data_IF_691830681170
#
_entry.id   IF_691830681170
#
_cell.length_a   1.000
_cell.length_b   1.000
_cell.length_c   1.000
_cell.angle_alpha   90.00
_cell.angle_beta   90.00
_cell.angle_gamma   90.00
#
_symmetry.space_group_name_H-M   'P 1'
#
loop_
_entity.id
_entity.type
_entity.pdbx_description
1 polymer ?
#
# COMPACT_ATOMS: atom_id res chain seq x y z
N UNK A 1 -13.04 6.09 -17.38
CA UNK A 1 -12.27 4.97 -16.73
C UNK A 1 -12.84 3.78 -17.21
N UNK A 2 -11.69 3.28 -17.39
CA UNK A 2 -11.27 2.01 -18.15
C UNK A 2 -11.79 0.51 -17.37
N UNK A 3 -12.61 -0.53 -18.21
CA UNK A 3 -13.08 -1.74 -16.76
C UNK A 3 -12.71 -2.62 -18.14
N UNK A 4 -12.51 -3.97 -17.47
CA UNK A 4 -12.02 -5.23 -17.77
C UNK A 4 -13.19 -6.29 -16.70
N UNK A 5 -13.28 -7.14 -17.98
CA UNK A 5 -14.47 -8.46 -17.63
C UNK A 5 -13.49 -9.22 -16.68
N UNK A 6 -13.69 -9.72 -15.14
CA UNK A 6 -13.39 -10.42 -14.64
C UNK A 6 -14.01 -11.90 -14.81
N UNK A 7 -14.99 -12.04 -14.94
CA UNK A 7 -15.22 -13.63 -14.49
C UNK A 7 -16.94 -13.36 -14.36
N UNK A 8 -17.54 -13.96 -14.91
CA UNK A 8 -19.18 -14.39 -14.26
C UNK A 8 -19.21 -14.05 -12.83
N UNK A 9 -20.18 -13.05 -12.34
CA UNK A 9 -20.89 -13.57 -11.08
C UNK A 9 -20.51 -15.09 -10.23
N UNK A 10 -21.48 -15.72 -10.86
CA UNK A 10 -21.76 -16.99 -10.69
C UNK A 10 -20.25 -17.93 -9.89
N UNK A 11 -19.42 -17.51 -10.48
CA UNK A 11 -18.07 -18.22 -10.40
C UNK A 11 -17.27 -17.73 -9.06
N UNK A 12 -17.95 -16.22 -8.85
CA UNK A 12 -17.39 -16.08 -7.70
C UNK A 12 -17.98 -16.01 -6.61
N UNK A 13 -19.04 -17.18 -6.50
CA UNK A 13 -20.03 -17.36 -5.26
C UNK A 13 -19.11 -18.56 -4.44
N UNK A 14 -18.13 -19.02 -5.10
CA UNK A 14 -17.17 -20.02 -4.52
C UNK A 14 -15.85 -19.31 -3.87
N UNK A 15 -16.10 -18.01 -3.44
CA UNK A 15 -15.26 -18.11 -2.46
C UNK A 15 -16.02 -16.58 -2.28
N UNK A 16 -14.86 -15.90 -1.00
CA UNK A 16 -14.49 -14.79 -0.44
C UNK A 16 -13.92 -13.55 -1.44
N UNK A 17 -12.99 -13.58 -1.53
CA UNK A 17 -11.33 -13.68 -1.44
C UNK A 17 -10.85 -13.95 -2.83
N UNK A 18 -10.62 -13.18 -4.18
CA UNK A 18 -9.57 -13.25 -5.02
C UNK A 18 -8.82 -12.69 -5.55
N UNK A 19 -7.30 -12.96 -5.83
CA UNK A 19 -6.41 -12.32 -6.49
C UNK A 19 -6.55 -12.17 -8.11
N UNK A 20 -6.05 -10.64 -8.49
CA UNK A 20 -6.27 -10.33 -9.11
C UNK A 20 -5.02 -9.76 -10.40
N UNK A 21 -4.14 -10.05 -11.09
CA UNK A 21 -3.06 -9.92 -11.43
C UNK A 21 -3.34 -9.13 -12.75
N UNK A 22 -2.69 -8.48 -13.04
CA UNK A 22 -3.06 -6.94 -13.77
C UNK A 22 -1.46 -7.18 -14.90
N UNK A 23 -1.41 -7.15 -15.87
CA UNK A 23 0.09 -7.13 -16.72
C UNK A 23 -0.39 -6.12 -17.57
N UNK A 24 0.31 -5.02 -17.88
CA UNK A 24 0.57 -3.81 -19.02
C UNK A 24 1.65 -4.44 -19.64
N UNK A 25 2.84 -4.99 -19.00
CA UNK A 25 4.06 -5.04 -19.80
C UNK A 25 4.82 -5.79 -19.34
N UNK A 26 5.49 -6.82 -20.15
CA UNK A 26 6.32 -7.79 -19.23
C UNK A 26 7.14 -7.16 -18.63
N UNK A 27 7.42 -7.86 -17.20
CA UNK A 27 7.86 -7.67 -16.16
C UNK A 27 7.15 -6.59 -15.08
N UNK A 28 5.88 -6.05 -15.78
CA UNK A 28 5.12 -5.20 -14.77
C UNK A 28 3.88 -5.63 -14.27
N UNK A 29 3.75 -6.29 -13.27
CA UNK A 29 2.69 -6.45 -12.66
C UNK A 29 1.80 -5.88 -11.20
N UNK A 30 0.70 -6.04 -11.23
CA UNK A 30 -0.13 -4.96 -10.68
C UNK A 30 -0.99 -5.72 -9.60
N UNK A 31 -1.14 -5.95 -8.49
CA UNK A 31 -1.62 -6.93 -8.03
C UNK A 31 -3.02 -6.48 -6.99
N UNK A 32 -4.41 -6.75 -7.35
CA UNK A 32 -5.29 -6.47 -6.56
C UNK A 32 -5.96 -7.42 -6.15
N UNK A 33 -7.15 -6.88 -5.16
CA UNK A 33 -8.04 -8.07 -3.94
C UNK A 33 -9.10 -7.59 -4.75
N UNK A 34 -9.92 -8.77 -4.87
CA UNK A 34 -11.18 -8.73 -5.23
C UNK A 34 -12.10 -9.60 -4.35
N UNK A 35 -12.94 -8.84 -3.26
CA UNK A 35 -13.83 -9.20 -2.04
C UNK A 35 -14.77 -9.33 -2.52
N UNK A 36 -15.55 -10.75 -2.00
CA UNK A 36 -16.44 -10.98 -2.15
C UNK A 36 -17.17 -11.21 -0.78
N UNK A 37 -18.47 -10.16 0.06
CA UNK A 37 -18.97 -9.94 1.07
C UNK A 37 -20.54 -11.35 1.01
N UNK A 38 -20.58 -11.57 2.25
CA UNK A 38 -21.99 -11.71 2.27
C UNK A 38 -22.83 -11.23 2.92
N UNK A 39 -23.62 -10.67 1.94
CA UNK A 39 -24.73 -9.28 3.04
C UNK A 39 -25.36 -10.41 4.45
N UNK A 40 -25.49 -9.62 5.33
CA UNK A 40 -26.07 -10.11 6.18
C UNK A 40 -27.19 -9.79 6.57
N UNK A 41 -28.77 -9.54 4.95
CA UNK A 41 -29.13 -9.45 4.63
C UNK A 41 -30.15 -10.91 4.63
N UNK A 42 -29.71 -11.60 5.12
CA UNK A 42 -30.78 -12.83 4.95
C UNK A 42 -31.60 -12.90 6.06
N UNK A 43 -31.33 -11.95 7.39
CA UNK A 43 -32.20 -11.93 8.14
C UNK A 43 -33.00 -10.64 8.82
N UNK A 44 -32.97 -9.64 8.19
CA UNK A 44 -34.05 -8.37 8.72
C UNK A 44 -34.68 -7.31 7.59
N UNK A 45 -36.16 -8.04 7.47
CA UNK A 45 -37.16 -7.37 7.18
C UNK A 45 -37.40 -6.36 7.96
N UNK A 46 -37.07 -4.82 7.07
CA UNK A 46 -37.01 -3.80 7.91
C UNK A 46 -37.34 -2.58 6.66
N UNK A 47 -38.38 -2.61 6.49
CA UNK A 47 -38.77 -1.20 5.24
C UNK A 47 -38.17 0.04 5.28
N UNK A 48 -38.16 0.43 4.29
CA UNK A 48 -37.49 2.22 4.26
C UNK A 48 -36.24 2.10 4.58
N UNK A 49 -34.89 2.34 3.05
CA UNK A 49 -34.61 3.22 2.71
C UNK A 49 -34.71 2.94 0.92
N UNK A 50 -34.97 4.05 0.33
CA UNK A 50 -34.91 4.19 -1.29
C UNK A 50 -33.32 3.91 -1.94
N UNK A 51 -32.90 3.55 -2.48
CA UNK A 51 -32.03 3.48 -3.77
C UNK A 51 -30.59 3.34 -3.42
N UNK A 52 -30.30 1.98 -3.46
CA UNK A 52 -29.02 1.59 -4.21
C UNK A 52 -29.34 -0.06 -4.43
N UNK A 53 -29.24 -0.06 -5.69
CA UNK A 53 -29.05 -1.51 -6.48
C UNK A 53 -28.56 -2.58 -5.62
N UNK A 54 -28.95 -3.70 -5.42
CA UNK A 54 -28.49 -4.79 -4.73
C UNK A 54 -27.35 -5.69 -5.01
N UNK A 55 -26.06 -4.72 -4.64
CA UNK A 55 -24.49 -4.48 -4.95
C UNK A 55 -24.34 -5.31 -3.63
N UNK A 56 -24.23 -6.77 -4.16
CA UNK A 56 -23.96 -8.24 -3.53
C UNK A 56 -22.14 -7.44 -3.44
N UNK A 57 -21.85 -7.01 -2.05
CA UNK A 57 -21.20 -6.86 -1.81
C UNK A 57 -19.90 -6.84 -2.18
N UNK A 58 -19.30 -6.62 -2.98
CA UNK A 58 -17.90 -6.77 -4.41
C UNK A 58 -17.38 -4.98 -3.79
N UNK A 59 -15.68 -5.85 -3.38
CA UNK A 59 -14.81 -4.57 -2.97
C UNK A 59 -13.52 -4.97 -3.77
N UNK A 60 -13.11 -4.08 -4.64
CA UNK A 60 -11.65 -4.45 -4.93
C UNK A 60 -10.61 -2.95 -4.64
N UNK A 61 -9.37 -3.36 -4.31
CA UNK A 61 -8.53 -2.81 -3.47
C UNK A 61 -6.92 -3.23 -4.12
N UNK A 62 -5.81 -2.39 -3.65
CA UNK A 62 -4.79 -2.57 -3.87
C UNK A 62 -3.68 -3.98 -3.32
N UNK A 63 -3.09 -5.13 -3.83
CA UNK A 63 -2.87 -6.32 -2.82
C UNK A 63 -1.55 -5.37 -2.36
N UNK A 64 -1.05 -3.90 -2.61
CA UNK A 64 0.19 -3.71 -1.82
C UNK A 64 -0.27 -2.63 -0.99
N UNK A 65 0.04 -2.83 0.87
CA UNK A 65 -0.40 -2.21 1.67
C UNK A 65 0.55 -0.79 1.39
N UNK A 66 -0.04 0.43 1.44
CA UNK A 66 0.00 1.93 1.08
C UNK A 66 1.44 2.50 2.28
N UNK A 67 1.42 1.36 2.78
CA UNK A 67 2.20 1.79 4.53
C UNK A 67 3.87 1.66 3.79
N UNK A 68 4.41 0.53 3.41
CA UNK A 68 5.63 -0.03 3.22
C UNK A 68 5.41 -1.19 2.07
N UNK A 69 4.38 -0.93 1.32
CA UNK A 69 4.30 -1.98 0.04
C UNK A 69 4.38 -3.47 0.69
N UNK A 70 4.31 -4.54 1.86
CA UNK A 70 3.65 -5.23 1.85
C UNK A 70 2.25 -6.20 1.47
N UNK A 71 2.32 -7.15 1.31
CA UNK A 71 1.35 -8.15 0.37
C UNK A 71 0.24 -8.80 1.69
N UNK A 72 -0.72 -7.57 1.44
CA UNK A 72 -2.86 -7.25 2.02
C UNK A 72 -3.25 -8.03 1.35
N UNK A 73 -3.19 -9.53 0.77
CA UNK A 73 -3.93 -10.65 0.52
C UNK A 73 -4.24 -11.44 1.35
N UNK A 74 -3.90 -11.02 2.04
CA UNK A 74 -4.30 -11.96 3.50
C UNK A 74 -5.40 -11.29 4.92
N UNK A 75 -4.80 -10.23 4.14
CA UNK A 75 -5.87 -9.29 5.62
C UNK A 75 -7.14 -9.84 6.01
N UNK A 76 -7.45 -9.52 7.14
CA UNK A 76 -8.79 -9.50 7.85
C UNK A 76 -9.37 -8.60 7.52
N UNK A 77 -11.03 -9.13 7.44
CA UNK A 77 -11.83 -7.81 7.34
C UNK A 77 -12.79 -7.70 8.39
N UNK A 78 -12.75 -6.55 8.97
CA UNK A 78 -13.69 -6.19 9.70
C UNK A 78 -15.41 -5.13 9.69
N UNK A 79 -16.00 -5.17 10.37
CA UNK A 79 -17.46 -4.15 10.15
C UNK A 79 -17.27 -3.62 11.56
N UNK A 80 -16.86 -1.91 10.81
CA UNK A 80 -17.15 -0.95 11.65
C UNK A 80 -17.88 0.30 11.45
N UNK A 81 -18.96 0.70 12.68
CA UNK A 81 -19.40 1.72 12.31
C UNK A 81 -19.92 2.00 10.90
N UNK A 82 -20.71 0.62 10.22
CA UNK A 82 -21.62 0.47 9.07
C UNK A 82 -20.72 0.64 7.82
N UNK A 83 -19.22 0.40 8.39
CA UNK A 83 -18.16 0.18 7.24
C UNK A 83 -17.73 -1.19 6.96
N UNK A 84 -16.96 -1.55 6.11
CA UNK A 84 -16.27 -2.86 5.70
C UNK A 84 -14.63 -2.15 5.90
N UNK A 85 -14.04 -2.91 6.64
CA UNK A 85 -12.39 -2.05 7.12
C UNK A 85 -11.92 -3.56 6.61
N UNK A 86 -10.93 -3.34 6.12
CA UNK A 86 -9.50 -4.04 5.83
C UNK A 86 -8.38 -3.79 7.22
N UNK A 87 -8.10 -5.02 7.91
CA UNK A 87 -6.58 -4.63 8.30
C UNK A 87 -5.68 -5.61 8.31
N UNK A 88 -4.59 -4.73 7.89
CA UNK A 88 -3.30 -5.02 7.21
C UNK A 88 -2.73 -6.09 8.31
N UNK A 89 -2.12 -7.33 7.63
CA UNK A 89 -1.77 -8.28 8.88
C UNK A 89 0.05 -8.27 9.30
N UNK A 90 0.03 -7.28 8.80
CA UNK A 90 1.56 -6.84 8.93
C UNK A 90 1.52 -5.63 10.38
N UNK A 91 1.13 -4.79 9.80
CA UNK A 91 1.05 -3.91 10.79
C UNK A 91 -0.07 -3.04 11.49
N UNK A 92 -1.26 -3.71 11.17
CA UNK A 92 -2.61 -3.86 11.55
C UNK A 92 -2.83 -1.87 11.64
N UNK A 93 -2.42 -1.62 10.18
CA UNK A 93 -3.45 -0.57 9.66
C UNK A 93 -5.01 -1.03 9.11
N UNK A 94 -6.01 -0.55 9.54
CA UNK A 94 -6.93 0.04 8.59
C UNK A 94 -7.34 0.42 7.41
N UNK A 95 -7.85 0.04 6.67
CA UNK A 95 -8.60 0.30 5.28
C UNK A 95 -9.94 0.43 4.89
N UNK A 96 -10.72 1.27 4.72
CA UNK A 96 -11.73 1.28 4.20
C UNK A 96 -11.76 0.34 3.13
N UNK A 97 -12.81 -0.51 2.96
CA UNK A 97 -12.94 -1.08 1.33
C UNK A 97 -13.53 -0.41 0.52
N UNK A 98 -14.15 0.64 0.67
CA UNK A 98 -14.91 1.54 -0.57
C UNK A 98 -13.92 2.85 -0.79
N UNK A 99 -13.29 3.38 0.46
CA UNK A 99 -12.36 4.63 0.57
C UNK A 99 -11.19 4.46 0.40
N UNK A 100 -11.13 3.62 1.10
CA UNK A 100 -9.24 3.34 1.08
C UNK A 100 -8.42 3.86 2.36
N UNK A 101 -9.70 4.90 2.92
CA UNK A 101 -9.12 5.53 3.95
C UNK A 101 -8.75 5.17 5.70
N UNK A 102 -7.71 5.00 5.95
CA UNK A 102 -6.99 4.57 7.51
C UNK A 102 -7.20 5.98 8.61
N UNK A 103 -7.90 5.37 9.75
CA UNK A 103 -8.24 6.35 10.94
C UNK A 103 -6.62 7.12 10.76
N UNK A 104 -5.03 6.32 10.63
CA UNK A 104 -3.71 6.84 10.55
C UNK A 104 -3.18 7.96 9.82
N UNK A 105 -4.75 8.02 8.56
CA UNK A 105 -4.48 9.12 7.63
C UNK A 105 -3.51 8.63 5.98
N UNK A 106 -3.47 6.95 6.26
CA UNK A 106 -2.59 6.23 5.13
C UNK A 106 -4.07 6.44 4.13
N UNK A 107 -4.16 6.31 3.02
CA UNK A 107 -5.06 5.96 1.81
C UNK A 107 -4.49 4.69 0.98
N UNK A 108 -5.56 3.51 0.96
CA UNK A 108 -5.25 2.49 0.26
C UNK A 108 -5.37 2.77 -1.73
N UNK A 109 -5.35 2.63 -2.20
CA UNK A 109 -6.37 2.34 -3.65
C UNK A 109 -7.45 1.61 -3.55
N UNK A 110 -8.47 2.11 -4.07
CA UNK A 110 -9.33 1.18 -4.05
C UNK A 110 -10.23 1.23 -5.55
N UNK A 111 -10.83 0.39 -5.96
CA UNK A 111 -11.44 0.53 -7.59
C UNK A 111 -12.81 0.14 -7.26
N UNK A 112 -13.36 0.57 -8.39
CA UNK A 112 -14.66 0.45 -9.18
C UNK A 112 -14.62 -0.96 -9.51
N UNK A 113 -16.14 -1.18 -9.32
CA UNK A 113 -16.72 -2.69 -9.15
C UNK A 113 -17.85 -3.04 -9.32
N UNK A 114 -18.59 -3.47 -10.82
CA UNK A 114 -19.75 -2.81 -11.58
C UNK A 114 -20.10 -4.72 -11.83
N UNK A 115 -21.34 -4.92 -11.55
CA UNK A 115 -22.25 -5.61 -12.34
C UNK A 115 -22.63 -5.43 -13.95
N UNK A 116 -22.74 -6.40 -14.88
CA UNK A 116 -23.04 -5.54 -16.11
C UNK A 116 -23.41 -7.06 -16.77
N UNK A 117 -24.89 -7.17 -17.03
CA UNK A 117 -25.60 -8.20 -17.81
C UNK A 117 -25.27 -8.20 -19.06
N UNK A 118 -24.71 -9.75 -19.97
CA UNK A 118 -24.61 -9.81 -21.13
C UNK A 118 -25.83 -10.23 -21.74
N UNK A 119 -26.27 -9.68 -23.19
CA UNK A 119 -27.11 -10.11 -24.02
C UNK A 119 -27.89 -11.58 -24.04
N UNK A 120 -26.95 -12.44 -22.96
CA UNK A 120 -27.35 -13.43 -22.76
C UNK A 120 -28.51 -13.58 -21.36
N UNK A 121 -27.85 -12.56 -20.79
CA UNK A 121 -28.39 -12.39 -19.21
C UNK A 121 -27.84 -12.72 -18.30
N UNK A 122 -26.48 -13.46 -19.03
CA UNK A 122 -25.63 -13.59 -17.46
C UNK A 122 -25.29 -12.18 -17.06
N UNK A 123 -24.87 -12.29 -15.52
CA UNK A 123 -24.01 -11.14 -14.56
C UNK A 123 -22.86 -11.23 -15.15
N UNK A 124 -21.81 -10.40 -15.39
CA UNK A 124 -20.33 -9.94 -15.19
C UNK A 124 -20.07 -9.30 -14.34
N UNK A 125 -18.42 -9.33 -13.52
CA UNK A 125 -18.03 -8.81 -12.96
C UNK A 125 -16.47 -7.59 -13.56
N UNK A 126 -17.51 -6.37 -13.70
CA UNK A 126 -16.49 -5.75 -13.98
C UNK A 126 -15.52 -4.87 -13.38
N UNK A 127 -14.10 -4.68 -13.11
CA UNK A 127 -13.42 -4.18 -12.30
C UNK A 127 -12.52 -2.69 -12.70
N UNK A 128 -12.51 -1.73 -12.68
CA UNK A 128 -11.78 -0.81 -12.92
C UNK A 128 -10.53 -0.78 -13.10
N UNK A 129 -9.61 -0.38 -14.23
CA UNK A 129 -8.16 -0.39 -14.52
C UNK A 129 -7.61 0.83 -13.87
N UNK A 130 -6.49 0.50 -13.07
CA UNK A 130 -5.49 1.58 -12.52
C UNK A 130 -4.89 2.20 -13.97
N UNK A 131 -4.87 3.62 -13.52
CA UNK A 131 -4.35 4.52 -14.57
C UNK A 131 -3.43 4.81 -15.71
N UNK A 132 -2.24 3.67 -15.01
CA UNK A 132 -1.32 3.14 -15.88
C UNK A 132 -1.30 1.89 -16.70
N UNK A 133 -2.25 1.42 -16.49
CA UNK A 133 -2.83 0.29 -17.60
C UNK A 133 -4.28 0.77 -18.97
N UNK A 134 -4.70 2.00 -18.44
CA UNK A 134 -5.57 2.67 -19.74
C UNK A 134 -4.72 2.93 -20.69
N UNK A 135 -4.93 2.97 -22.25
CA UNK A 135 -4.09 3.26 -23.21
C UNK A 135 -3.91 4.87 -23.16
N UNK A 136 -2.65 5.28 -23.73
CA UNK A 136 -2.34 6.21 -23.72
C UNK A 136 -3.19 7.42 -24.60
N UNK A 137 -4.02 8.42 -23.66
CA UNK A 137 -4.63 9.33 -24.30
C UNK A 137 -4.11 9.83 -25.64
N UNK A 138 -4.67 10.55 -26.29
CA UNK A 138 -4.10 10.74 -27.76
C UNK A 138 -3.38 12.18 -27.37
N UNK A 139 -1.84 12.66 -27.95
CA UNK A 139 -1.07 13.51 -27.40
C UNK A 139 -1.46 14.64 -27.40
N UNK A 140 -2.04 15.65 -26.04
CA UNK A 140 -2.01 16.81 -26.58
C UNK A 140 -1.40 17.92 -27.03
N UNK A 141 -2.13 18.57 -28.18
CA UNK A 141 -1.89 19.95 -29.08
C UNK A 141 -0.94 20.53 -28.09
N UNK A 142 0.59 20.99 -28.53
CA UNK A 142 1.73 21.26 -28.24
C UNK A 142 1.40 22.82 -26.97
N UNK A 143 1.98 23.14 -25.53
CA UNK A 143 1.33 23.92 -24.56
C UNK A 143 2.75 24.69 -24.55
N UNK A 144 3.58 24.77 -25.23
CA UNK A 144 4.44 25.69 -25.16
C UNK A 144 4.69 27.30 -24.90
N UNK A 145 3.39 27.68 -24.69
CA UNK A 145 3.12 28.96 -24.55
C UNK A 145 2.55 29.07 -22.67
N UNK A 146 2.21 28.18 -22.00
CA UNK A 146 2.15 28.61 -20.29
C UNK A 146 3.29 28.46 -19.26
N UNK A 147 3.92 29.64 -19.12
CA UNK A 147 5.06 29.74 -18.46
C UNK A 147 4.54 30.56 -17.13
N UNK A 148 4.17 29.71 -16.28
CA UNK A 148 3.41 30.37 -15.11
C UNK A 148 4.97 30.45 -13.95
N UNK A 149 4.57 31.60 -13.40
CA UNK A 149 6.11 32.32 -12.97
C UNK A 149 6.62 31.33 -11.20
N UNK A 150 7.94 30.69 -11.80
CA UNK A 150 8.23 30.39 -10.35
C UNK A 150 7.60 31.15 -9.41
N UNK A 151 7.17 30.89 -8.22
CA UNK A 151 7.71 32.02 -7.14
C UNK A 151 9.11 30.92 -6.07
N UNK A 152 9.49 31.75 -6.23
CA UNK A 152 11.02 31.29 -5.42
C UNK A 152 11.02 31.47 -4.09
N UNK A 153 11.08 29.54 -3.06
CA UNK A 153 10.98 29.43 -2.01
C UNK A 153 12.12 28.89 -1.49
N UNK A 154 12.99 29.34 -1.57
CA UNK A 154 13.82 28.82 -0.86
C UNK A 154 14.24 28.27 0.57
N UNK A 155 14.48 27.16 -0.06
CA UNK A 155 15.14 26.16 0.91
C UNK A 155 16.01 25.63 0.43
N UNK A 156 17.32 25.50 0.22
CA UNK A 156 18.82 24.70 -0.42
C UNK A 156 18.39 23.18 0.36
N UNK A 157 17.44 22.37 0.26
CA UNK A 157 17.66 20.95 0.09
C UNK A 157 18.29 20.61 -0.72
N UNK A 158 19.32 19.93 -0.47
CA UNK A 158 20.56 19.33 -1.39
C UNK A 158 19.27 17.92 -2.01
N UNK A 159 19.05 17.78 -2.95
CA UNK A 159 18.49 16.71 -3.52
C UNK A 159 19.59 15.11 -3.54
N UNK A 160 19.26 14.68 -2.73
CA UNK A 160 20.26 13.22 -2.23
C UNK A 160 19.53 12.15 -3.17
N UNK A 161 20.13 11.52 -4.02
CA UNK A 161 19.49 10.62 -5.35
C UNK A 161 18.95 9.80 -4.70
N UNK A 162 18.39 8.93 -4.99
CA UNK A 162 17.71 7.64 -4.40
C UNK A 162 19.06 6.86 -4.77
N UNK A 163 19.52 6.41 -5.76
CA UNK A 163 20.81 5.81 -5.81
C UNK A 163 22.12 6.62 -6.03
N UNK A 164 23.04 6.69 -4.88
CA UNK A 164 24.27 7.18 -4.77
C UNK A 164 24.91 7.31 -5.86
N UNK A 165 25.44 7.99 -6.67
CA UNK A 165 26.14 8.17 -7.73
C UNK A 165 27.35 7.56 -7.66
N UNK A 166 28.01 8.01 -6.89
CA UNK A 166 29.34 7.47 -6.17
C UNK A 166 29.93 6.14 -6.16
N UNK A 167 28.50 5.59 -5.34
CA UNK A 167 28.68 3.92 -4.95
C UNK A 167 27.31 3.69 -4.94
N UNK A 168 26.81 2.71 -6.00
CA UNK A 168 25.72 2.27 -6.09
C UNK A 168 25.50 1.31 -4.93
N UNK A 169 24.73 0.84 -4.47
CA UNK A 169 24.77 -0.41 -3.41
C UNK A 169 24.37 -1.40 -4.32
N UNK A 170 24.82 -2.96 -4.17
CA UNK A 170 24.83 -3.91 -5.13
C UNK A 170 24.11 -5.27 -4.39
N UNK A 171 24.59 -4.99 -3.07
CA UNK A 171 23.66 -6.34 -2.11
C UNK A 171 22.38 -5.88 -1.26
N UNK A 172 21.62 -6.75 -1.17
CA UNK A 172 20.62 -5.87 0.41
C UNK A 172 20.99 -5.63 1.38
N UNK A 173 22.21 -6.04 2.02
CA UNK A 173 22.91 -5.62 3.04
C UNK A 173 23.31 -4.34 2.65
N UNK A 174 24.03 -3.67 1.84
CA UNK A 174 24.04 -2.50 1.50
C UNK A 174 23.19 -1.44 1.34
N UNK A 175 22.09 -2.25 0.69
CA UNK A 175 20.60 -1.29 0.69
C UNK A 175 20.11 -0.67 1.92
N UNK A 176 20.43 -2.15 3.23
CA UNK A 176 20.16 -1.39 4.29
C UNK A 176 20.85 -0.83 5.51
N UNK A 177 22.22 -0.74 5.23
CA UNK A 177 23.52 0.15 5.75
C UNK A 177 23.07 1.83 5.33
N UNK A 178 22.73 1.89 3.32
CA UNK A 178 22.59 3.24 3.04
C UNK A 178 21.01 3.59 3.81
N UNK A 179 20.31 2.81 4.08
CA UNK A 179 18.83 3.27 4.05
C UNK A 179 19.02 3.23 5.99
N UNK A 180 19.31 2.59 6.73
CA UNK A 180 19.47 3.23 7.77
C UNK A 180 20.55 4.35 8.46
N UNK A 181 21.55 5.10 7.40
CA UNK A 181 22.55 6.17 7.58
C UNK A 181 21.62 6.95 6.82
N UNK A 182 20.37 6.92 6.04
CA UNK A 182 19.55 8.05 5.82
C UNK A 182 18.69 9.00 6.51
N UNK A 183 18.94 10.52 6.97
CA UNK A 183 18.48 11.15 8.38
C UNK A 183 16.87 11.52 7.54
N UNK A 184 16.81 11.77 6.13
CA UNK A 184 15.64 11.96 5.90
C UNK A 184 14.49 11.20 5.43
N UNK A 185 12.94 11.32 6.01
CA UNK A 185 12.39 10.28 6.17
C UNK A 185 12.21 9.92 4.86
N UNK A 186 11.62 11.38 3.92
CA UNK A 186 11.49 10.36 2.31
C UNK A 186 12.26 10.11 1.61
N UNK A 187 13.09 10.15 1.68
CA UNK A 187 14.55 9.26 0.95
C UNK A 187 14.73 8.63 1.41
N UNK A 188 14.62 7.69 3.04
CA UNK A 188 14.36 6.48 3.25
C UNK A 188 13.10 5.92 2.70
N UNK A 189 12.29 6.11 2.72
CA UNK A 189 11.12 5.58 2.24
C UNK A 189 11.36 5.43 0.61
N UNK A 190 11.88 6.38 -0.18
CA UNK A 190 12.13 5.84 -1.74
C UNK A 190 13.24 5.03 -1.80
N UNK A 191 14.29 5.30 -1.22
CA UNK A 191 15.30 4.13 -1.19
C UNK A 191 14.64 3.08 -0.48
N UNK A 192 13.85 2.69 0.45
CA UNK A 192 13.02 1.25 1.11
C UNK A 192 12.41 0.78 -0.01
N UNK A 193 11.85 1.42 -0.91
CA UNK A 193 10.94 1.36 -2.23
C UNK A 193 11.87 0.43 -3.24
N UNK A 194 12.67 1.34 -3.33
CA UNK A 194 13.91 1.09 -4.90
C UNK A 194 14.75 -0.29 -4.70
N UNK A 195 15.30 -0.40 -2.96
CA UNK A 195 15.74 -1.48 -2.79
C UNK A 195 14.74 -2.87 -2.97
N UNK A 196 13.32 -3.46 -2.52
CA UNK A 196 12.24 -4.05 -2.24
C UNK A 196 12.12 -4.55 -4.01
N UNK A 197 12.25 -3.23 -4.81
CA UNK A 197 11.96 -3.65 -6.28
C UNK A 197 13.03 -4.04 -6.78
N UNK A 198 14.40 -3.58 -6.81
CA UNK A 198 15.26 -4.48 -7.02
C UNK A 198 15.24 -6.29 -6.68
N UNK A 199 15.05 -6.61 -5.49
CA UNK A 199 14.98 -7.35 -4.97
C UNK A 199 13.70 -8.14 -5.60
N UNK A 200 12.73 -7.90 -5.51
CA UNK A 200 10.72 -8.59 -6.19
C UNK A 200 11.44 -9.13 -7.71
N UNK A 201 12.23 -7.69 -8.50
CA UNK A 201 12.50 -8.16 -9.83
C UNK A 201 13.37 -8.75 -9.68
N UNK A 202 14.44 -9.82 -9.02
CA UNK A 202 15.60 -10.12 -9.29
C UNK A 202 16.50 -9.58 -9.90
N UNK A 203 17.03 -8.13 -10.15
CA UNK A 203 17.93 -7.05 -10.30
C UNK A 203 18.76 -7.11 -9.21
N UNK A 204 18.69 -7.58 -8.06
CA UNK A 204 19.49 -7.69 -6.72
C UNK A 204 19.65 -9.00 -6.55
N UNK A 205 20.72 -9.51 -7.48
CA UNK A 205 21.00 -11.13 -7.08
C UNK A 205 21.33 -11.67 -5.98
N UNK A 206 22.29 -10.51 -4.75
CA UNK A 206 22.92 -11.04 -3.91
C UNK A 206 22.32 -10.31 -2.63
N UNK A 207 21.93 -11.01 -1.50
CA UNK A 207 21.51 -10.96 -0.27
C UNK A 207 22.81 -10.35 0.67
N UNK A 208 24.03 -10.38 0.50
CA UNK A 208 25.11 -9.93 0.90
C UNK A 208 25.45 -10.49 2.15
N UNK A 209 24.69 -11.18 2.99
CA UNK A 209 25.10 -11.94 4.69
C UNK A 209 26.11 -12.64 4.70
N UNK A 210 26.80 -13.51 3.40
CA UNK A 210 28.12 -13.96 3.74
C UNK A 210 29.37 -13.04 2.91
N UNK A 211 29.29 -12.06 2.62
CA UNK A 211 30.21 -11.24 2.20
C UNK A 211 31.25 -10.56 3.70
N UNK A 212 32.36 -10.96 3.51
CA UNK A 212 33.56 -9.76 4.66
C UNK A 212 33.39 -8.96 4.31
N UNK A 213 33.21 -8.07 3.26
CA UNK A 213 32.83 -6.63 2.93
C UNK A 213 31.22 -6.04 2.63
N UNK A 214 30.59 -6.56 4.06
CA UNK A 214 29.51 -6.00 3.97
C UNK A 214 29.89 -4.86 4.72
N UNK A 215 29.28 -3.59 4.85
CA UNK A 215 29.77 -2.37 5.59
C UNK A 215 28.65 -2.71 7.13
N UNK A 216 29.18 -1.84 7.88
CA UNK A 216 28.90 -2.26 9.48
C UNK A 216 27.48 -1.12 9.65
N UNK A 217 26.38 -1.51 10.19
CA UNK A 217 25.63 -0.94 10.34
C UNK A 217 25.27 0.59 11.24
N UNK A 218 24.81 1.87 11.17
CA UNK A 218 25.60 2.47 12.06
C UNK A 218 24.77 2.04 13.34
N UNK A 219 25.15 2.25 15.20
CA UNK A 219 24.88 2.23 15.96
C UNK A 219 23.65 2.78 16.02
N UNK A 220 23.76 4.14 15.91
CA UNK A 220 22.38 4.31 16.11
C UNK A 220 21.68 5.59 14.87
N UNK A 221 20.98 5.47 13.92
CA UNK A 221 20.53 5.62 12.98
C UNK A 221 19.80 6.74 13.02
N UNK A 222 20.43 7.71 12.20
CA UNK A 222 20.39 9.64 12.02
C UNK A 222 18.74 9.65 12.37
N UNK A 223 18.41 10.98 12.64
CA UNK A 223 16.88 11.38 12.48
C UNK A 223 17.17 12.92 12.36
N UNK A 224 16.16 13.35 11.05
CA UNK A 224 16.27 14.92 11.24
C UNK A 224 15.49 14.96 12.66
N UNK A 225 16.34 16.40 12.85
CA UNK A 225 15.57 17.35 13.88
C UNK A 225 14.50 17.41 13.99
N UNK A 226 13.76 18.10 13.34
CA UNK A 226 12.16 18.77 12.86
C UNK A 226 11.72 17.20 13.64
N UNK A 227 11.76 15.76 13.40
CA UNK A 227 11.07 14.71 13.81
C UNK A 227 11.74 14.07 15.47
N UNK A 228 12.78 14.51 15.41
CA UNK A 228 13.96 14.20 16.50
C UNK A 228 12.94 15.31 18.45
N UNK A 229 12.47 16.51 17.52
CA UNK A 229 11.71 17.42 18.71
C UNK A 229 10.09 16.52 18.71
N UNK A 230 9.89 16.27 18.25
CA UNK A 230 8.29 15.74 18.17
C UNK A 230 8.29 14.30 18.73
N UNK A 231 9.31 13.81 18.95
CA UNK A 231 9.25 12.50 19.78
C UNK A 231 8.77 12.84 21.05
N UNK A 232 7.47 12.57 22.10
CA UNK A 232 6.93 12.86 23.06
C UNK A 232 7.42 11.31 23.40
N UNK A 233 8.23 11.53 24.83
CA UNK A 233 8.57 10.86 26.14
C UNK A 233 7.19 9.69 26.56
N UNK A 234 6.74 8.96 26.51
CA UNK A 234 6.31 8.01 26.79
C UNK A 234 4.65 8.08 28.08
N UNK A 235 5.74 8.51 28.91
CA UNK A 235 5.27 9.53 30.31
C UNK A 235 4.04 10.61 29.88
N UNK A 236 4.30 11.16 28.97
CA UNK A 236 3.22 12.36 28.21
C UNK A 236 2.69 12.22 27.48
N UNK A 237 1.82 10.81 27.00
CA UNK A 237 0.82 10.71 26.37
C UNK A 237 -0.69 10.89 26.43
N UNK A 238 -1.68 12.08 26.48
CA UNK A 238 -2.19 12.37 26.83
C UNK A 238 -3.33 11.72 26.43
N UNK A 239 -4.55 11.19 27.41
CA UNK A 239 -6.06 10.27 26.67
C UNK A 239 -5.29 8.16 26.31
N UNK A 240 -6.36 7.74 27.52
CA UNK A 240 -6.00 6.51 27.95
C UNK A 240 -6.73 5.61 27.01
N UNK A 241 -7.85 6.37 25.90
CA UNK A 241 -8.52 4.98 25.74
C UNK A 241 -8.12 4.67 24.51
N UNK A 242 -6.95 4.92 23.71
CA UNK A 242 -6.03 4.20 22.94
C UNK A 242 -4.96 3.60 23.23
N UNK A 243 -4.60 3.74 24.30
CA UNK A 243 -3.10 3.01 25.08
C UNK A 243 -3.46 1.50 24.68
N UNK A 244 -4.43 0.67 24.93
CA UNK A 244 -3.88 -0.84 24.63
C UNK A 244 -3.77 -1.20 23.00
N UNK A 245 -4.60 -0.84 21.82
CA UNK A 245 -4.16 -0.80 20.91
C UNK A 245 -2.69 -0.39 20.28
N UNK A 246 -2.69 0.99 21.18
CA UNK A 246 -0.89 1.68 20.73
C UNK A 246 0.18 0.50 21.63
N UNK A 247 -0.17 0.28 22.45
CA UNK A 247 0.63 -0.68 23.02
C UNK A 247 0.73 -2.36 22.63
N UNK A 248 -0.64 -2.60 22.06
CA UNK A 248 -0.69 -4.16 21.09
C UNK A 248 0.35 -3.57 19.69
N UNK A 249 -0.18 -2.52 19.23
CA UNK A 249 1.15 -2.03 17.70
C UNK A 249 2.44 -1.85 18.49
N UNK A 250 2.54 -1.74 19.59
CA UNK A 250 3.85 -1.25 19.46
C UNK A 250 4.83 -2.31 20.18
N UNK A 251 3.91 -3.81 20.90
CA UNK A 251 4.53 -4.52 21.06
C UNK A 251 4.34 -5.58 20.15
N UNK A 252 3.95 -5.87 19.17
CA UNK A 252 4.13 -6.12 17.66
C UNK A 252 5.49 -5.84 16.83
N UNK A 253 5.74 -4.68 17.21
CA UNK A 253 6.62 -3.90 16.47
C UNK A 253 8.12 -4.31 17.05
N UNK A 254 7.72 -4.97 18.65
CA UNK A 254 9.39 -5.28 18.90
C UNK A 254 9.42 -7.07 19.00
N UNK A 255 8.01 -7.62 18.53
CA UNK A 255 8.42 -8.94 18.31
C UNK A 255 8.83 -9.06 17.01
N UNK A 256 8.72 -8.30 15.98
CA UNK A 256 9.48 -8.70 14.67
C UNK A 256 10.66 -8.07 14.93
N UNK A 257 11.17 -7.26 15.38
CA UNK A 257 12.94 -6.88 16.52
C UNK A 257 13.58 -8.06 16.64
N UNK A 258 12.54 -8.94 17.64
CA UNK A 258 13.71 -9.94 18.27
C UNK A 258 13.84 -11.12 17.58
N UNK A 259 12.98 -11.53 16.40
CA UNK A 259 13.37 -12.43 15.13
C UNK A 259 14.34 -12.21 14.46
N UNK A 260 14.67 -11.04 14.40
CA UNK A 260 15.71 -10.89 13.81
C UNK A 260 16.95 -10.98 14.55
N UNK A 261 16.76 -10.45 15.85
CA UNK A 261 18.11 -10.83 16.97
C UNK A 261 18.66 -12.65 16.68
N UNK A 262 17.22 -13.33 16.36
CA UNK A 262 17.36 -15.14 17.00
C UNK A 262 18.09 -15.53 15.62
N UNK A 263 18.38 -14.77 14.17
CA UNK A 263 18.97 -15.38 13.11
C UNK A 263 20.31 -14.35 13.08
N UNK A 264 20.77 -14.23 13.76
CA UNK A 264 22.37 -13.44 13.77
C UNK A 264 23.05 -15.03 14.69
#
# INVERSE_FOLDING_TARGET
MVHIEVAPFEKLLSHFRFLVTLRSQEGKYHSLILFRLSSSADNHTTEEDTDVSDNRQLYAMEAQCPHLGADISHAEIEECDNSMILVCPWHRYDFDLRTGHSETGLKACTYDVQLKSDDAGVENVWLETPEEFADPPPPPPDMTKLRIHEIDNRSQDIVEEVVPPDNPPKTLMEWAVLILGTANPTLKVQRTKHAVNLYRTGQLKSIGHRSAKAPPPPEVPPREELYARNTVAPGRIGKRKNRPVMLHALANIEQWAYVSESIF
#
